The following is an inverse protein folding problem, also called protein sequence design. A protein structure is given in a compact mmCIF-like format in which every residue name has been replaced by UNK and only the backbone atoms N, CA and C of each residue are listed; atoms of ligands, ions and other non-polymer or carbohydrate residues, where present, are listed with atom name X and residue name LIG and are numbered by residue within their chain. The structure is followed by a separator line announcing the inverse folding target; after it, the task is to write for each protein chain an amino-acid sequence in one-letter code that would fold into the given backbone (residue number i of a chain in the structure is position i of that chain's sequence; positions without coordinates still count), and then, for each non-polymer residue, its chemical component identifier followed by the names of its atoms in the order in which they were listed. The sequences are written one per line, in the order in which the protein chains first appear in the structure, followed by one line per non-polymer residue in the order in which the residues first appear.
data_IF_708940575885
#
_entry.id   IF_708940575885
#
_cell.length_a   1.000
_cell.length_b   1.000
_cell.length_c   1.000
_cell.angle_alpha   90.00
_cell.angle_beta   90.00
_cell.angle_gamma   90.00
#
_symmetry.space_group_name_H-M   'P 1'
#
loop_
_entity.id
_entity.type
_entity.pdbx_description
1 polymer ?
#
# COMPACT_ATOMS: atom_id res chain seq x y z
N UNK A 1 -16.17 29.26 60.91
CA UNK A 1 -16.07 28.61 60.12
C UNK A 1 -17.22 28.01 59.09
N UNK A 2 -17.15 27.70 58.00
CA UNK A 2 -18.02 26.81 57.21
C UNK A 2 -18.05 28.14 55.63
N UNK A 3 -16.96 28.08 54.77
CA UNK A 3 -17.10 28.54 53.48
C UNK A 3 -16.00 28.49 52.59
N UNK A 4 -14.38 27.87 53.20
CA UNK A 4 -12.86 28.02 52.58
C UNK A 4 -12.60 26.79 52.19
N UNK A 5 -13.76 25.84 52.26
CA UNK A 5 -13.26 23.75 51.87
C UNK A 5 -13.50 23.56 50.80
N UNK A 6 -14.67 24.27 49.89
CA UNK A 6 -15.39 24.20 49.05
C UNK A 6 -14.88 24.39 47.06
N UNK A 7 -14.08 25.47 47.70
CA UNK A 7 -13.30 26.09 46.29
C UNK A 7 -11.59 25.46 46.06
N UNK A 8 -11.20 24.93 47.28
CA UNK A 8 -9.86 23.90 47.23
C UNK A 8 -9.82 22.41 46.40
N UNK A 9 -11.24 22.12 46.70
CA UNK A 9 -11.73 20.83 46.03
C UNK A 9 -12.24 20.77 45.12
N UNK A 10 -12.16 21.69 44.20
CA UNK A 10 -13.31 22.22 42.69
C UNK A 10 -12.11 21.62 41.38
N UNK A 11 -10.61 22.46 41.96
CA UNK A 11 -9.61 23.01 41.39
C UNK A 11 -8.58 20.96 41.17
N UNK A 12 -8.93 20.53 41.87
CA UNK A 12 -7.73 19.00 41.58
C UNK A 12 -8.91 18.20 40.97
N UNK A 13 -10.21 18.43 41.05
CA UNK A 13 -10.84 17.26 39.84
C UNK A 13 -10.53 18.11 38.22
N UNK A 14 -10.38 19.33 38.14
CA UNK A 14 -9.80 19.31 36.39
C UNK A 14 -8.68 19.09 35.76
N UNK A 15 -7.62 18.77 37.07
CA UNK A 15 -6.08 18.71 36.90
C UNK A 15 -6.36 16.76 37.01
N UNK A 16 -6.94 16.31 37.20
CA UNK A 16 -7.17 14.76 36.97
C UNK A 16 -7.92 13.76 36.18
N UNK A 17 -8.42 15.20 35.43
CA UNK A 17 -9.15 14.58 34.39
C UNK A 17 -8.29 14.71 33.01
N UNK A 18 -7.56 15.97 33.45
CA UNK A 18 -6.35 16.14 31.90
C UNK A 18 -5.76 14.58 31.47
N UNK A 19 -6.08 14.62 30.61
CA UNK A 19 -5.52 13.59 29.46
C UNK A 19 -4.32 13.79 29.44
N UNK A 20 -3.38 13.33 30.07
CA UNK A 20 -2.16 13.79 29.67
C UNK A 20 -1.98 13.58 28.42
N UNK A 21 -0.98 14.70 27.43
CA UNK A 21 -1.32 15.12 26.16
C UNK A 21 0.15 14.47 25.52
N UNK A 22 0.51 13.35 26.19
CA UNK A 22 1.31 12.47 26.25
C UNK A 22 0.36 11.30 25.51
N UNK A 23 -0.61 10.61 25.88
CA UNK A 23 -1.40 9.55 25.68
C UNK A 23 -1.89 10.23 24.43
N UNK A 24 -2.04 11.28 23.83
CA UNK A 24 -2.89 11.57 22.21
C UNK A 24 -2.02 12.47 21.22
N UNK A 25 -0.74 11.68 21.28
CA UNK A 25 -0.20 11.73 20.06
C UNK A 25 -0.04 10.90 19.61
N UNK A 26 -0.76 10.65 18.77
CA UNK A 26 -1.11 9.72 17.35
C UNK A 26 0.08 10.27 16.70
N UNK A 27 1.37 9.61 16.79
CA UNK A 27 2.44 10.26 15.55
C UNK A 27 2.84 8.72 14.56
N UNK A 28 1.81 8.81 14.30
CA UNK A 28 0.86 7.97 13.12
C UNK A 28 2.21 8.19 11.90
N UNK A 29 2.65 6.78 11.66
CA UNK A 29 3.42 6.64 10.73
C UNK A 29 2.68 5.93 9.65
N UNK A 30 3.31 6.77 8.26
CA UNK A 30 2.78 5.67 6.99
C UNK A 30 3.25 4.92 6.81
N UNK A 31 2.16 3.71 6.72
CA UNK A 31 2.49 2.20 6.83
C UNK A 31 2.10 1.43 5.04
N UNK A 32 2.18 0.47 5.08
CA UNK A 32 1.57 -0.64 4.46
C UNK A 32 1.07 -2.42 5.46
N UNK A 33 -0.05 -2.13 5.91
CA UNK A 33 -0.64 -2.79 6.68
C UNK A 33 -1.16 -4.31 5.88
N UNK A 34 -1.62 -4.43 4.80
CA UNK A 34 -1.77 -6.02 3.87
C UNK A 34 -1.18 -5.32 2.66
N UNK A 35 -1.07 -6.35 1.95
CA UNK A 35 -0.73 -6.48 0.63
C UNK A 35 -0.59 -7.87 0.38
N UNK A 36 -1.62 -8.06 -0.63
CA UNK A 36 -1.68 -9.25 -1.60
C UNK A 36 -1.95 -9.02 -3.21
N UNK A 37 -1.98 -10.37 -3.71
CA UNK A 37 -2.37 -10.51 -5.20
C UNK A 37 -2.94 -11.28 -5.29
N UNK A 38 -4.40 -11.29 -6.35
CA UNK A 38 -5.06 -12.46 -6.45
C UNK A 38 -4.20 -12.79 -7.87
N UNK A 39 -3.82 -13.89 -8.64
CA UNK A 39 -4.00 -14.32 -9.88
C UNK A 39 -4.98 -15.02 -10.64
N UNK A 40 -4.86 -16.09 -11.58
CA UNK A 40 -5.21 -16.82 -12.33
C UNK A 40 -5.71 -17.92 -11.77
N UNK A 41 -4.81 -18.56 -10.47
CA UNK A 41 -5.48 -19.14 -9.37
C UNK A 41 -6.22 -19.35 -8.26
N UNK A 42 -6.47 -18.33 -8.64
CA UNK A 42 -7.84 -17.91 -7.25
C UNK A 42 -7.06 -18.14 -5.66
N UNK A 43 -6.29 -17.79 -5.83
CA UNK A 43 -5.17 -17.96 -4.55
C UNK A 43 -5.98 -17.66 -3.20
N UNK A 44 -5.62 -18.69 -2.17
CA UNK A 44 -5.51 -18.08 -1.10
C UNK A 44 -4.76 -17.52 -0.47
N UNK A 45 -4.48 -16.66 0.62
CA UNK A 45 -3.71 -16.39 1.39
C UNK A 45 -2.54 -17.34 1.50
N UNK A 46 -1.15 -17.02 1.27
CA UNK A 46 -0.02 -18.30 1.46
C UNK A 46 0.46 -19.02 0.15
N UNK A 47 -0.31 -18.65 -0.85
CA UNK A 47 -0.09 -19.30 -2.15
C UNK A 47 0.67 -18.05 -2.74
N UNK A 48 1.98 -18.87 -4.11
CA UNK A 48 2.18 -17.68 -4.65
C UNK A 48 0.82 -17.87 -6.30
N UNK A 49 0.77 -16.11 -6.46
CA UNK A 49 0.35 -15.76 -7.38
C UNK A 49 0.76 -16.50 -8.68
N UNK A 50 -0.47 -16.95 -9.38
CA UNK A 50 -0.04 -17.43 -10.90
C UNK A 50 -0.79 -16.94 -11.78
N UNK A 51 -0.33 -15.72 -12.51
CA UNK A 51 -1.02 -14.86 -13.76
C UNK A 51 -0.18 -16.03 -15.21
N UNK A 52 -1.26 -16.19 -15.90
CA UNK A 52 -1.68 -16.81 -16.93
C UNK A 52 -2.54 -15.86 -18.07
N UNK A 53 -1.66 -14.93 -19.18
CA UNK A 53 -2.32 -14.79 -20.05
C UNK A 53 -3.71 -15.35 -20.87
N UNK A 54 -3.67 -16.95 -20.70
CA UNK A 54 -4.77 -17.54 -21.16
C UNK A 54 -5.97 -17.52 -20.50
N UNK A 55 -6.05 -17.51 -19.53
CA UNK A 55 -7.11 -17.37 -17.94
C UNK A 55 -7.19 -15.60 -17.90
N UNK A 56 -8.53 -15.92 -18.05
CA UNK A 56 -9.56 -14.16 -17.40
C UNK A 56 -8.97 -13.00 -17.51
N UNK A 57 -7.99 -13.62 -19.76
CA UNK A 57 -7.57 -12.49 -19.89
C UNK A 57 -6.00 -11.65 -19.26
N UNK A 58 -5.09 -13.16 -18.45
CA UNK A 58 -4.53 -12.29 -18.16
C UNK A 58 -4.76 -11.42 -17.09
N UNK A 59 -5.84 -11.40 -16.73
CA UNK A 59 -6.32 -10.07 -15.44
C UNK A 59 -5.43 -10.49 -14.13
N UNK A 60 -5.47 -9.53 -13.51
CA UNK A 60 -4.56 -10.06 -11.70
C UNK A 60 -4.52 -8.71 -11.18
N UNK A 61 -5.40 -9.25 -9.99
CA UNK A 61 -5.76 -7.28 -9.09
C UNK A 61 -4.89 -7.73 -7.80
N UNK A 62 -4.44 -6.50 -7.65
CA UNK A 62 -3.23 -6.07 -6.68
C UNK A 62 -3.94 -5.32 -5.55
N UNK A 63 -4.05 -5.58 -4.29
CA UNK A 63 -4.67 -4.89 -2.83
C UNK A 63 -3.54 -4.69 -1.83
N UNK A 64 -3.36 -3.37 -1.84
CA UNK A 64 -3.14 -2.73 -0.43
C UNK A 64 -3.61 -2.42 0.40
N UNK A 65 -3.52 -1.92 1.99
CA UNK A 65 -4.04 -1.55 2.68
C UNK A 65 -2.99 -0.66 3.44
N UNK A 66 -3.29 0.96 3.73
CA UNK A 66 -2.16 1.74 4.09
C UNK A 66 -2.63 1.87 5.53
N UNK A 67 -1.98 2.19 6.26
CA UNK A 67 -2.18 2.84 8.09
C UNK A 67 -1.46 3.92 7.86
N UNK A 68 -2.43 4.69 8.25
CA UNK A 68 -2.58 6.46 8.06
C UNK A 68 -2.53 7.21 7.13
N UNK A 69 -3.43 6.83 5.90
CA UNK A 69 -3.54 7.04 4.40
C UNK A 69 -3.52 9.05 4.45
N UNK A 70 -3.98 9.41 5.45
CA UNK A 70 -4.58 10.61 5.45
C UNK A 70 -2.90 11.97 5.93
N UNK A 71 -1.60 10.94 5.86
CA UNK A 71 -0.45 12.23 5.73
C UNK A 71 0.17 12.43 3.90
N UNK A 72 -1.00 11.92 3.36
CA UNK A 72 -0.48 12.28 2.08
C UNK A 72 0.20 11.17 1.29
N UNK A 73 0.19 10.42 0.34
CA UNK A 73 1.44 9.30 0.05
C UNK A 73 1.72 9.39 -1.27
N UNK A 74 2.65 8.76 -2.13
CA UNK A 74 2.83 8.16 -3.38
C UNK A 74 3.35 6.80 -3.37
N UNK A 75 2.32 6.37 -4.52
CA UNK A 75 2.35 5.01 -4.37
C UNK A 75 2.70 4.45 -5.80
N UNK A 76 3.62 3.89 -5.83
CA UNK A 76 4.09 3.15 -6.89
C UNK A 76 4.44 1.29 -6.90
N UNK A 77 3.68 0.90 -7.82
CA UNK A 77 4.20 -0.61 -7.56
C UNK A 77 5.49 -0.86 -8.96
N UNK A 78 6.32 -1.83 -8.61
CA UNK A 78 7.45 -2.07 -9.15
C UNK A 78 6.88 -3.94 -9.94
N UNK A 79 7.36 -4.15 -10.80
CA UNK A 79 7.36 -5.81 -11.44
C UNK A 79 9.33 -5.78 -11.38
N UNK A 80 10.04 -6.98 -10.43
CA UNK A 80 11.56 -7.00 -10.57
C UNK A 80 10.97 -8.18 -10.37
N UNK A 81 12.73 -9.05 -11.04
CA UNK A 81 13.45 -10.12 -10.99
C UNK A 81 14.16 -10.67 -9.22
N UNK A 82 14.20 -9.40 -8.60
CA UNK A 82 14.36 -9.28 -7.14
C UNK A 82 13.86 -8.83 -6.12
N UNK A 83 13.88 -8.91 -5.15
CA UNK A 83 13.44 -8.54 -3.81
C UNK A 83 13.51 -6.84 -3.64
N UNK A 84 13.77 -5.62 -4.70
CA UNK A 84 14.50 -4.44 -4.43
C UNK A 84 14.00 -3.96 -5.30
N UNK A 85 13.63 -2.50 -5.63
CA UNK A 85 12.90 -1.57 -6.48
C UNK A 85 14.37 -0.36 -7.07
N UNK A 86 15.58 -1.06 -6.97
CA UNK A 86 16.33 -0.44 -7.87
C UNK A 86 16.96 -0.88 -9.64
N UNK A 87 16.12 -2.26 -9.39
CA UNK A 87 16.36 -2.57 -10.51
C UNK A 87 15.18 -2.97 -11.20
N UNK A 88 13.81 -2.21 -11.04
CA UNK A 88 12.51 -3.16 -10.89
C UNK A 88 11.91 -2.02 -11.63
N UNK A 89 10.92 -2.51 -12.99
CA UNK A 89 9.96 -1.46 -13.79
C UNK A 89 9.27 -0.87 -13.18
N UNK A 90 8.78 0.24 -13.17
CA UNK A 90 7.65 0.53 -12.53
C UNK A 90 6.36 0.32 -13.38
N UNK A 91 5.70 -0.07 -12.98
CA UNK A 91 4.09 -0.58 -14.01
C UNK A 91 2.61 0.18 -13.43
N UNK A 92 3.07 0.95 -12.66
CA UNK A 92 1.67 1.71 -12.27
C UNK A 92 2.56 3.10 -10.87
N UNK A 93 1.92 3.99 -11.04
CA UNK A 93 1.97 5.12 -9.95
C UNK A 93 0.91 5.93 -9.82
N UNK A 94 0.83 6.09 -8.54
CA UNK A 94 -0.47 7.15 -7.98
C UNK A 94 -0.19 8.13 -6.93
N UNK A 95 0.16 9.49 -7.27
CA UNK A 95 -0.42 10.31 -6.27
C UNK A 95 -1.36 10.68 -6.08
N UNK A 96 -1.55 10.87 -4.32
CA UNK A 96 -2.55 11.07 -3.49
C UNK A 96 -2.10 12.29 -2.65
N UNK A 97 -3.04 13.31 -2.90
CA UNK A 97 -2.65 14.68 -1.96
C UNK A 97 -4.38 15.22 -1.48
N UNK A 98 -4.24 15.58 -0.76
CA UNK A 98 -5.00 16.47 0.29
C UNK A 98 -6.65 16.45 -0.07
N UNK A 99 -6.69 16.61 -1.56
CA UNK A 99 -8.22 16.71 -2.01
C UNK A 99 -9.02 15.28 -2.53
N UNK A 100 -7.52 14.51 -2.64
CA UNK A 100 -8.34 12.92 -3.35
C UNK A 100 -8.88 12.32 -2.29
N UNK A 101 -9.88 12.21 -2.00
CA UNK A 101 -10.70 11.71 -1.36
C UNK A 101 -10.89 10.01 -1.75
N UNK A 102 -10.78 9.59 -2.62
CA UNK A 102 -10.67 8.30 -2.95
C UNK A 102 -9.36 7.34 -2.03
N UNK A 103 -8.32 8.19 -1.87
CA UNK A 103 -7.12 7.88 -1.04
C UNK A 103 -6.85 7.98 -0.13
N UNK A 104 -7.88 8.31 1.05
CA UNK A 104 -8.11 8.31 2.47
C UNK A 104 -9.04 7.28 2.86
N UNK A 105 -10.15 6.65 2.06
CA UNK A 105 -11.06 5.78 2.46
C UNK A 105 -10.39 4.59 2.73
N UNK A 106 -10.34 4.39 4.51
CA UNK A 106 -9.65 3.38 5.09
C UNK A 106 -9.76 1.76 4.48
N UNK A 107 -10.32 1.47 3.37
CA UNK A 107 -10.46 0.56 2.65
C UNK A 107 -9.56 -0.35 2.05
N UNK A 108 -9.29 -1.03 1.37
CA UNK A 108 -7.97 -1.57 0.22
C UNK A 108 -8.49 -0.81 -1.14
N UNK A 109 -7.16 -0.01 -1.14
CA UNK A 109 -6.81 0.08 -2.73
C UNK A 109 -6.87 -1.24 -3.68
N UNK A 110 -7.80 -1.17 -4.54
CA UNK A 110 -7.31 -1.86 -5.82
C UNK A 110 -7.05 -2.14 -7.03
N UNK A 111 -6.14 -2.13 -7.65
CA UNK A 111 -5.97 -1.93 -9.25
C UNK A 111 -5.91 -3.34 -9.66
N UNK A 112 -6.63 -3.27 -10.79
CA UNK A 112 -6.77 -4.33 -12.07
C UNK A 112 -5.57 -3.81 -13.25
N UNK A 113 -4.59 -4.96 -13.01
CA UNK A 113 -3.52 -4.75 -14.07
C UNK A 113 -4.32 -6.21 -14.91
N UNK A 114 -3.37 -6.40 -16.21
CA UNK A 114 -3.46 -7.35 -16.98
C UNK A 114 -2.16 -7.51 -17.68
N UNK A 115 -1.89 -9.00 -18.03
CA UNK A 115 -0.47 -9.37 -18.83
C UNK A 115 -1.39 -9.85 -19.79
N UNK A 116 -0.40 -9.27 -20.75
CA UNK A 116 -0.82 -9.79 -22.23
C UNK A 116 0.34 -10.44 -22.67
N UNK A 117 -0.02 -11.60 -24.03
CA UNK A 117 0.86 -12.35 -24.54
C UNK A 117 2.06 -11.83 -25.40
N UNK A 118 1.76 -10.17 -26.12
CA UNK A 118 2.78 -9.48 -26.65
C UNK A 118 3.85 -9.04 -25.98
N UNK A 119 4.14 -9.66 -24.81
CA UNK A 119 5.14 -9.27 -23.24
C UNK A 119 5.18 -8.29 -23.18
N UNK A 120 3.49 -7.34 -22.89
CA UNK A 120 3.32 -6.17 -22.36
C UNK A 120 2.87 -6.56 -20.84
N UNK A 121 2.00 -5.56 -20.18
CA UNK A 121 1.06 -5.27 -19.30
C UNK A 121 0.51 -3.71 -19.65
N UNK A 122 -1.00 -3.96 -18.56
CA UNK A 122 -1.41 -2.72 -18.50
C UNK A 122 -1.47 -2.49 -16.86
N UNK A 123 -1.78 -1.75 -15.97
CA UNK A 123 -2.18 -1.34 -14.91
C UNK A 123 -2.98 -0.06 -14.75
N UNK A 124 -4.57 -0.31 -14.77
CA UNK A 124 -4.99 0.87 -15.20
C UNK A 124 -4.84 1.46 -16.08
N UNK A 125 -4.66 2.37 -16.88
CA UNK A 125 -4.51 3.21 -18.13
C UNK A 125 -3.09 3.36 -18.12
N UNK A 126 -2.05 2.91 -17.63
CA UNK A 126 -0.45 2.87 -17.73
C UNK A 126 -0.22 1.56 -18.40
N UNK A 127 0.09 1.58 -19.84
CA UNK A 127 0.78 0.61 -20.60
C UNK A 127 2.32 0.35 -20.20
N UNK A 128 2.77 -0.99 -19.70
CA UNK A 128 4.51 -1.06 -19.40
C UNK A 128 4.75 -2.35 -20.18
N UNK A 129 5.95 -2.34 -20.74
CA UNK A 129 6.74 -3.08 -21.28
C UNK A 129 7.30 -4.15 -20.59
N UNK A 130 7.51 -5.46 -20.34
CA UNK A 130 7.94 -6.46 -19.70
C UNK A 130 9.31 -6.91 -20.49
N UNK A 131 10.37 -5.79 -20.01
CA UNK A 131 11.84 -5.18 -20.82
C UNK A 131 12.39 -6.41 -20.55
N UNK A 132 13.51 -6.29 -21.84
CA UNK A 132 14.67 -7.47 -21.95
C UNK A 132 15.46 -8.24 -20.30
N UNK A 133 14.95 -7.69 -19.39
CA UNK A 133 15.76 -8.01 -18.24
C UNK A 133 14.57 -9.18 -17.50
N UNK A 134 12.93 -9.74 -18.10
CA UNK A 134 11.99 -10.19 -17.75
C UNK A 134 11.91 -12.00 -18.35
N UNK A 135 12.62 -12.00 -18.95
CA UNK A 135 12.64 -12.63 -20.35
C UNK A 135 13.00 -14.68 -20.06
N UNK A 136 11.63 -14.86 -19.46
CA UNK A 136 10.63 -15.76 -20.47
C UNK A 136 9.48 -16.53 -19.91
N UNK A 137 8.36 -16.30 -20.27
CA UNK A 137 7.37 -17.40 -19.49
C UNK A 137 7.84 -19.06 -19.67
N UNK A 138 7.43 -20.04 -18.78
CA UNK A 138 7.16 -18.92 -17.72
C UNK A 138 8.33 -18.42 -16.60
N UNK A 139 8.08 -17.20 -16.44
CA UNK A 139 8.95 -16.17 -15.53
C UNK A 139 8.35 -15.92 -14.14
N UNK A 140 9.35 -16.08 -12.77
CA UNK A 140 8.97 -15.99 -11.51
C UNK A 140 9.63 -14.59 -11.07
N UNK A 141 9.32 -13.86 -10.62
CA UNK A 141 9.70 -12.45 -10.14
C UNK A 141 9.08 -11.95 -8.83
N UNK A 142 8.75 -10.40 -8.86
CA UNK A 142 8.02 -10.00 -7.46
C UNK A 142 7.51 -8.50 -7.79
N UNK A 143 6.25 -8.62 -7.45
CA UNK A 143 5.37 -6.93 -7.54
C UNK A 143 5.96 -6.68 -6.23
N UNK A 144 6.26 -5.37 -6.55
CA UNK A 144 6.70 -4.86 -5.25
C UNK A 144 6.33 -3.22 -4.95
N UNK A 145 5.35 -2.96 -3.96
CA UNK A 145 4.61 -1.78 -3.64
C UNK A 145 5.14 -1.05 -2.65
N UNK A 146 5.78 0.04 -3.37
CA UNK A 146 6.61 1.10 -2.43
C UNK A 146 5.38 1.84 -2.18
N UNK A 147 5.32 2.64 -0.85
CA UNK A 147 4.62 3.81 -0.85
C UNK A 147 5.46 4.63 0.39
N UNK A 148 5.19 5.90 -0.25
CA UNK A 148 6.42 7.28 0.11
C UNK A 148 5.70 8.32 0.60
N UNK A 149 6.07 8.49 1.86
CA UNK A 149 5.05 10.03 2.54
C UNK A 149 5.68 11.31 1.56
N UNK A 150 4.49 11.58 0.87
CA UNK A 150 4.85 13.56 -0.19
C UNK A 150 6.32 13.87 0.71
N UNK A 151 5.77 14.70 2.43
CA UNK A 151 6.55 15.53 2.60
C UNK A 151 8.07 15.32 3.15
N UNK A 152 7.93 13.70 3.78
CA UNK A 152 8.84 13.32 5.01
C UNK A 152 9.86 12.75 4.09
N UNK A 153 9.56 11.92 2.61
CA UNK A 153 10.69 11.62 1.83
C UNK A 153 10.86 10.11 2.63
N UNK A 154 9.93 9.55 3.29
CA UNK A 154 10.34 8.24 3.81
C UNK A 154 9.47 7.02 3.20
N UNK A 155 9.88 6.48 2.72
CA UNK A 155 9.16 5.29 2.01
C UNK A 155 9.10 3.82 2.71
N UNK A 156 8.22 3.19 2.70
CA UNK A 156 8.27 1.80 3.15
C UNK A 156 8.11 1.08 2.20
N UNK A 157 8.02 -0.44 1.98
CA UNK A 157 7.87 -1.18 0.75
C UNK A 157 7.87 -2.74 1.19
N UNK A 158 6.79 -3.13 0.50
CA UNK A 158 6.61 -4.79 0.36
C UNK A 158 6.60 -5.21 -0.70
N UNK A 159 6.91 -6.57 -0.58
CA UNK A 159 6.93 -7.34 -1.74
C UNK A 159 6.28 -8.77 -1.87
N UNK A 160 5.75 -9.05 -2.78
CA UNK A 160 5.25 -10.52 -2.79
C UNK A 160 5.43 -11.24 -3.99
N UNK A 161 6.21 -12.29 -4.19
CA UNK A 161 5.86 -13.42 -5.07
C UNK A 161 5.71 -13.38 -6.13
N UNK A 162 6.08 -13.24 -7.56
CA UNK A 162 4.57 -13.88 -8.46
C UNK A 162 5.16 -14.92 -9.43
N UNK A 163 4.44 -15.81 -9.82
CA UNK A 163 4.74 -16.30 -11.12
C UNK A 163 3.66 -15.85 -12.48
N UNK A 164 4.45 -15.47 -13.63
CA UNK A 164 3.80 -15.53 -14.88
C UNK A 164 3.98 -17.04 -15.80
N UNK A 165 3.13 -17.58 -15.85
CA UNK A 165 3.17 -18.65 -17.06
C UNK A 165 2.56 -18.78 -18.29
#
# INVERSE_FOLDING_TARGET
MKSLFIFSLLVVITALTGCKPEDLQDTGVLSIEDFYIIGSNDNALDEIPEIDPYFNDGEFLLFIRLGKPDLGYELTYYLGNKQSTQDATPIYHLDCDDDDRYCYDGDYFTLSCYYLPDMTGQCGSNRFNLSEAIFTLPFSGYIIAEVCHRVQNQCVTRTQRVVFR
#
